data_IF_643226926384
#
_entry.id   IF_643226926384
#
_cell.length_a   1.000
_cell.length_b   1.000
_cell.length_c   1.000
_cell.angle_alpha   90.00
_cell.angle_beta   90.00
_cell.angle_gamma   90.00
#
_symmetry.space_group_name_H-M   'P 1'
#
loop_
_entity.id
_entity.type
_entity.pdbx_description
1 polymer ?
#
# COMPACT_ATOMS: atom_id res chain seq x y z
N UNK A 1 -3.77 12.50 -5.08
CA UNK A 1 -2.76 12.36 -4.14
C UNK A 1 -1.67 12.30 -5.00
N UNK A 2 -0.69 13.15 -4.20
CA UNK A 2 0.52 12.83 -4.62
C UNK A 2 1.36 12.80 -3.85
N UNK A 3 1.97 11.59 -4.08
CA UNK A 3 3.14 10.89 -3.52
C UNK A 3 4.24 10.11 -4.21
N UNK A 4 5.43 10.89 -4.23
CA UNK A 4 6.34 10.34 -5.00
C UNK A 4 7.14 9.49 -3.92
N UNK A 5 7.44 8.01 -5.02
CA UNK A 5 8.22 6.83 -4.09
C UNK A 5 9.11 6.74 -5.02
N UNK A 6 10.46 6.63 -4.34
CA UNK A 6 11.75 6.01 -4.47
C UNK A 6 12.76 5.62 -3.27
N UNK A 7 14.07 4.91 -4.32
CA UNK A 7 14.94 4.39 -3.75
C UNK A 7 15.95 5.22 -2.76
N UNK A 8 16.04 5.22 -1.67
CA UNK A 8 16.73 6.17 -0.99
C UNK A 8 18.29 5.60 -1.10
N UNK A 9 18.72 7.05 -1.82
CA UNK A 9 20.24 6.87 -2.50
C UNK A 9 21.05 6.75 -0.91
N UNK A 10 21.05 6.87 0.00
CA UNK A 10 21.66 7.14 1.08
C UNK A 10 21.43 5.03 1.41
N UNK A 11 20.64 4.71 2.11
CA UNK A 11 20.39 3.68 2.39
C UNK A 11 19.08 2.83 1.71
N UNK A 12 20.08 1.48 0.72
CA UNK A 12 19.82 1.00 -0.55
C UNK A 12 18.42 0.21 0.37
N UNK A 13 18.37 -0.17 1.46
CA UNK A 13 17.32 -1.08 2.14
C UNK A 13 15.87 -0.21 2.56
N UNK A 14 16.17 0.89 2.29
CA UNK A 14 14.99 1.87 2.51
C UNK A 14 14.30 2.41 1.31
N UNK A 15 12.66 3.35 0.86
CA UNK A 15 12.29 3.74 0.34
C UNK A 15 12.18 5.71 0.73
N UNK A 16 11.85 6.39 0.05
CA UNK A 16 11.81 7.47 0.35
C UNK A 16 10.16 7.40 -0.26
N UNK A 17 9.18 8.03 1.02
CA UNK A 17 7.99 8.70 0.44
C UNK A 17 8.16 10.21 0.60
N UNK A 18 8.18 11.29 -0.59
CA UNK A 18 7.64 12.50 -0.85
C UNK A 18 6.73 12.23 -0.90
N UNK A 19 6.21 14.09 0.19
CA UNK A 19 4.84 14.26 -0.30
C UNK A 19 4.89 15.96 -0.68
N UNK A 20 4.49 16.77 -1.99
CA UNK A 20 4.27 18.18 -2.49
C UNK A 20 4.70 19.21 -1.67
N UNK A 21 4.39 18.63 -0.14
CA UNK A 21 4.85 20.54 1.36
C UNK A 21 6.47 19.90 1.06
N UNK A 22 7.28 19.01 0.22
CA UNK A 22 8.84 19.04 0.73
C UNK A 22 8.93 17.98 1.94
N UNK A 23 7.66 17.00 2.37
CA UNK A 23 8.10 16.45 3.71
C UNK A 23 8.63 14.54 2.99
N UNK A 24 9.94 14.53 3.27
CA UNK A 24 10.26 12.67 3.07
C UNK A 24 10.38 12.15 4.36
N UNK A 25 9.48 10.94 4.31
CA UNK A 25 9.95 9.83 5.15
C UNK A 25 10.31 8.95 4.77
N UNK A 26 10.98 8.08 5.37
CA UNK A 26 11.93 7.11 5.11
C UNK A 26 11.32 5.86 5.67
N UNK A 27 11.20 4.86 5.12
CA UNK A 27 10.61 3.82 5.21
C UNK A 27 10.82 2.76 4.87
N UNK A 28 11.06 1.17 5.41
CA UNK A 28 11.40 -0.23 5.01
C UNK A 28 10.70 -1.25 4.71
N UNK A 29 8.64 -1.26 4.95
CA UNK A 29 7.83 -1.68 5.11
C UNK A 29 6.81 -0.79 5.03
N UNK A 30 5.64 -1.97 4.41
CA UNK A 30 4.34 -0.85 4.43
C UNK A 30 3.27 -1.65 4.50
N UNK A 31 1.85 -1.54 5.49
CA UNK A 31 0.59 -1.67 5.15
C UNK A 31 -0.37 -0.92 4.61
N UNK A 32 -1.19 -1.88 3.90
CA UNK A 32 -2.29 -0.90 3.17
C UNK A 32 -3.38 -1.54 3.59
N UNK A 33 -3.95 -0.63 4.87
CA UNK A 33 -5.52 -0.85 4.73
C UNK A 33 -6.63 -0.55 4.27
N UNK A 34 -7.20 -1.70 3.54
CA UNK A 34 -8.15 -1.59 2.36
C UNK A 34 -9.45 -0.55 2.93
N UNK A 35 -9.78 -1.17 4.30
CA UNK A 35 -11.20 -0.45 4.78
C UNK A 35 -10.81 0.71 5.25
N UNK A 36 -10.27 1.62 5.77
CA UNK A 36 -10.10 2.68 6.05
C UNK A 36 -9.13 3.30 4.83
N UNK A 37 -9.38 3.08 3.62
CA UNK A 37 -8.42 3.38 2.05
C UNK A 37 -6.96 4.17 2.66
N UNK A 38 -6.23 3.42 3.44
CA UNK A 38 -4.88 3.91 4.27
C UNK A 38 -3.57 3.18 4.16
N UNK A 39 -2.62 4.24 3.93
CA UNK A 39 -1.30 3.33 3.81
C UNK A 39 -0.25 3.71 4.87
N UNK A 40 -0.03 2.85 5.65
CA UNK A 40 1.02 2.97 6.77
C UNK A 40 2.22 2.18 6.31
N UNK A 41 3.23 3.30 6.82
CA UNK A 41 4.64 3.22 6.15
C UNK A 41 5.40 3.08 7.92
N UNK A 42 6.42 2.06 7.61
CA UNK A 42 7.31 1.47 9.02
C UNK A 42 8.36 1.60 8.25
N UNK A 43 8.93 2.11 10.12
CA UNK A 43 10.63 1.63 9.50
C UNK A 43 11.08 0.85 10.49
N UNK A 44 11.60 -0.47 10.26
CA UNK A 44 12.03 -1.44 11.10
C UNK A 44 10.18 -1.78 12.24
N UNK A 45 9.79 -1.73 13.20
CA UNK A 45 8.79 -1.77 13.64
C UNK A 45 7.92 -0.80 14.16
N UNK A 46 8.38 0.64 13.44
CA UNK A 46 8.16 2.03 14.07
C UNK A 46 7.00 2.34 12.63
N UNK A 47 6.11 2.65 13.10
CA UNK A 47 5.06 3.53 12.22
C UNK A 47 5.61 4.76 12.43
N UNK A 48 6.10 5.29 10.85
CA UNK A 48 6.70 6.40 10.88
C UNK A 48 5.22 7.37 10.02
N UNK A 49 4.45 7.34 9.15
CA UNK A 49 3.34 7.50 8.48
C UNK A 49 2.27 6.58 8.36
N UNK A 50 1.06 7.69 8.64
CA UNK A 50 -0.41 7.20 7.82
C UNK A 50 -0.70 8.07 6.60
N UNK A 51 -0.65 7.23 5.69
CA UNK A 51 -1.57 8.28 4.39
C UNK A 51 -2.47 7.75 3.92
N UNK A 52 -3.70 8.70 4.42
CA UNK A 52 -5.03 8.06 4.25
C UNK A 52 -6.16 8.78 2.58
N UNK A 53 -6.03 7.56 2.05
CA UNK A 53 -6.99 8.06 0.54
C UNK A 53 -8.05 8.98 0.82
N UNK A 54 -8.16 9.93 0.06
CA UNK A 54 -9.91 10.45 0.36
C UNK A 54 -10.53 9.78 -1.00
N UNK A 55 -12.10 9.38 -0.86
CA UNK A 55 -12.50 8.45 -1.16
C UNK A 55 -12.41 7.60 -2.58
N UNK A 56 -11.84 8.91 -3.75
CA UNK A 56 -11.36 9.00 -4.95
C UNK A 56 -9.76 8.10 -5.40
N UNK A 57 -9.45 7.83 -4.21
CA UNK A 57 -7.99 7.71 -4.58
C UNK A 57 -7.84 6.45 -4.07
N UNK A 58 -8.44 5.88 -4.05
CA UNK A 58 -7.94 4.13 -3.79
C UNK A 58 -7.96 3.42 -4.44
N UNK A 59 -7.71 3.83 -5.78
CA UNK A 59 -7.08 3.11 -6.64
C UNK A 59 -5.57 3.51 -6.66
N UNK A 60 -5.08 4.99 -6.30
CA UNK A 60 -4.05 5.67 -6.70
C UNK A 60 -3.35 5.04 -5.45
N UNK A 61 -3.80 5.07 -4.48
CA UNK A 61 -2.90 4.28 -2.98
C UNK A 61 -2.95 2.78 -2.96
N UNK A 62 -3.47 2.02 -3.90
CA UNK A 62 -2.92 0.58 -4.59
C UNK A 62 -2.01 0.33 -5.18
N UNK A 63 -2.43 1.73 -6.34
CA UNK A 63 -1.05 1.43 -7.32
C UNK A 63 0.58 2.13 -6.89
N UNK A 64 0.40 2.86 -5.46
CA UNK A 64 1.26 3.45 -4.62
C UNK A 64 2.01 2.36 -3.98
N UNK A 65 0.96 1.29 -3.23
CA UNK A 65 1.14 -0.21 -2.38
C UNK A 65 1.87 -1.27 -3.51
N UNK A 66 1.76 -1.39 -5.02
CA UNK A 66 2.26 -1.82 -5.45
C UNK A 66 3.83 -1.54 -6.52
N UNK A 67 3.59 -0.38 -6.13
CA UNK A 67 5.10 0.63 -6.42
C UNK A 67 6.25 0.38 -5.70
N UNK A 68 5.46 0.15 -4.06
CA UNK A 68 6.50 0.54 -3.05
C UNK A 68 7.17 -1.08 -2.81
N UNK A 69 5.80 -2.15 -3.32
CA UNK A 69 6.73 -3.54 -3.29
C UNK A 69 7.75 -3.85 -4.55
N UNK A 70 7.61 -3.66 -5.44
CA UNK A 70 8.11 -3.74 -6.69
C UNK A 70 9.57 -2.95 -6.55
N UNK A 71 9.93 -1.85 -5.17
CA UNK A 71 10.84 -0.87 -5.30
C UNK A 71 11.58 -2.12 -4.03
N UNK A 72 11.13 -2.89 -3.42
CA UNK A 72 11.06 -3.81 -2.57
C UNK A 72 10.99 -3.49 -1.31
N UNK A 73 10.28 -2.58 -0.66
CA UNK A 73 9.96 -2.50 0.44
C UNK A 73 8.59 -3.58 0.68
N UNK A 74 8.97 -4.52 2.18
CA UNK A 74 8.04 -5.15 2.55
C UNK A 74 6.68 -5.09 2.82
N UNK A 75 5.69 -5.73 2.40
CA UNK A 75 4.27 -5.69 3.02
C UNK A 75 3.93 -6.24 4.49
N UNK A 76 3.47 -5.83 5.01
CA UNK A 76 3.23 -6.45 6.23
C UNK A 76 1.96 -6.56 6.07
N UNK A 77 0.82 -6.49 5.30
CA UNK A 77 -0.53 -6.02 5.40
C UNK A 77 -0.33 -7.37 4.61
N UNK A 78 -2.23 -7.33 4.24
CA UNK A 78 -2.41 -7.89 3.11
C UNK A 78 -2.27 -8.32 1.59
N UNK A 79 -1.82 -9.49 1.18
CA UNK A 79 -1.43 -9.40 -0.11
C UNK A 79 -1.64 -8.37 -1.26
N UNK A 80 -1.00 -7.98 -1.26
CA UNK A 80 -1.76 -6.77 -2.97
C UNK A 80 -2.53 -7.38 -4.27
N UNK A 81 -2.17 -8.42 -4.49
CA UNK A 81 -2.76 -9.57 -5.55
C UNK A 81 -4.46 -10.10 -4.84
N UNK A 82 -4.64 -9.97 -3.90
CA UNK A 82 -5.65 -10.13 -3.15
C UNK A 82 -6.91 -9.14 -3.21
N UNK A 83 -6.65 -8.03 -3.43
CA UNK A 83 -7.84 -6.96 -3.14
C UNK A 83 -8.77 -7.48 -4.37
N UNK A 84 -9.92 -8.19 -3.92
CA UNK A 84 -11.33 -8.48 -4.67
C UNK A 84 -11.60 -7.47 -4.04
N UNK A 85 -12.54 -6.41 -5.13
CA UNK A 85 -13.46 -5.81 -5.29
C UNK A 85 -14.40 -6.22 -4.19
N UNK A 86 -15.17 -5.69 -3.30
CA UNK A 86 -15.54 -5.84 -2.27
C UNK A 86 -17.20 -6.13 -2.22
N UNK A 87 -17.38 -6.15 -3.63
CA UNK A 87 -18.72 -6.94 -4.43
C UNK A 87 -18.76 -8.08 -4.97
N UNK A 88 -17.38 -8.66 -5.22
CA UNK A 88 -17.25 -10.39 -5.45
C UNK A 88 -17.81 -11.07 -4.20
N UNK A 89 -19.51 -11.08 -4.26
CA UNK A 89 -20.09 -11.97 -3.41
C UNK A 89 -19.31 -13.37 -3.70
N UNK A 90 -18.88 -14.52 -2.77
CA UNK A 90 -18.22 -15.83 -3.27
C UNK A 90 -19.18 -16.32 -3.78
N UNK A 91 -18.68 -17.04 -4.87
CA UNK A 91 -19.12 -18.14 -6.01
C UNK A 91 -19.62 -18.97 -5.16
N UNK A 92 -20.17 -19.65 -4.46
CA UNK A 92 -20.78 -20.63 -3.56
C UNK A 92 -21.21 -21.82 -4.66
N UNK A 93 -20.77 -22.36 -5.46
CA UNK A 93 -21.33 -23.71 -5.68
C UNK A 93 -22.11 -23.88 -6.73
N UNK A 94 -22.01 -23.30 -7.71
CA UNK A 94 -22.61 -23.56 -8.89
C UNK A 94 -21.87 -25.03 -9.87
N UNK A 95 -21.88 -26.44 -8.90
CA UNK A 95 -21.93 -27.41 -9.18
C UNK A 95 -22.33 -28.39 -8.67
N UNK A 96 -23.42 -29.08 -8.81
CA UNK A 96 -24.27 -30.11 -8.11
C UNK A 96 -25.44 -30.16 -8.88
N UNK A 97 -25.76 -29.99 -10.12
CA UNK A 97 -26.85 -30.57 -10.52
C UNK A 97 -27.02 -31.87 -11.09
N UNK A 98 -27.54 -33.01 -10.75
CA UNK A 98 -28.20 -34.11 -11.73
C UNK A 98 -27.18 -35.03 -11.85
#
# INVERSE_FOLDING_TARGET
MNLSIWKSRRNQRQLVASQDNGTHIYFDSFELEAVEASLWLYQGMTLVACIKAQNDTLADITTTANRMATLGAQNNGQPLHEIRKQDEAPLVGADSSL
#
